data_IF_754004764923
#
_entry.id   IF_754004764923
#
_cell.length_a   1.000
_cell.length_b   1.000
_cell.length_c   1.000
_cell.angle_alpha   90.00
_cell.angle_beta   90.00
_cell.angle_gamma   90.00
#
_symmetry.space_group_name_H-M   'P 1'
#
loop_
_entity.id
_entity.type
_entity.pdbx_description
1 polymer ?
#
# COMPACT_ATOMS: atom_id res chain seq x y z
N UNK A 1 -21.74 -2.85 -9.60
CA UNK A 1 -20.38 -2.59 -9.03
C UNK A 1 -19.82 -1.76 -7.56
N UNK A 2 -19.26 -2.86 -7.01
CA UNK A 2 -19.23 -2.43 -5.50
C UNK A 2 -17.29 -1.47 -5.55
N UNK A 3 -17.21 -1.15 -4.28
CA UNK A 3 -15.63 -0.49 -4.06
C UNK A 3 -15.04 -1.76 -4.00
N UNK A 4 -13.42 -1.17 -4.60
CA UNK A 4 -12.69 -2.79 -4.12
C UNK A 4 -11.18 -1.83 -3.91
N UNK A 5 -10.43 -2.42 -2.79
CA UNK A 5 -9.39 -1.75 -2.14
C UNK A 5 -8.20 -2.61 -2.51
N UNK A 6 -7.04 -2.89 -3.14
CA UNK A 6 -6.04 -3.93 -2.98
C UNK A 6 -4.57 -2.99 -2.76
N UNK A 7 -3.47 -3.61 -2.21
CA UNK A 7 -2.24 -3.18 -1.76
C UNK A 7 -1.03 -4.13 -2.80
N UNK A 8 -0.11 -3.20 -2.77
CA UNK A 8 1.12 -4.08 -3.76
C UNK A 8 2.23 -3.57 -3.01
N UNK A 9 2.99 -4.67 -2.47
CA UNK A 9 4.17 -4.32 -1.63
C UNK A 9 5.22 -4.62 -2.44
N UNK A 10 6.10 -3.73 -1.92
CA UNK A 10 7.49 -3.50 -3.39
C UNK A 10 8.52 -3.13 -2.50
N UNK A 11 9.88 -3.01 -3.17
CA UNK A 11 10.80 -2.64 -2.44
C UNK A 11 11.28 -1.05 -3.16
N UNK A 12 11.00 -0.57 -3.96
CA UNK A 12 10.91 0.74 -4.58
C UNK A 12 9.52 0.75 -5.79
N UNK A 13 9.59 1.70 -6.01
CA UNK A 13 8.23 2.94 -6.77
C UNK A 13 9.08 4.03 -7.62
N UNK A 14 8.79 3.75 -8.90
CA UNK A 14 9.80 4.82 -10.03
C UNK A 14 8.33 5.59 -10.68
N UNK A 15 8.69 6.89 -10.56
CA UNK A 15 7.32 7.61 -11.42
C UNK A 15 7.62 7.55 -12.89
N UNK A 16 7.64 7.02 -13.95
CA UNK A 16 7.66 7.32 -15.26
C UNK A 16 7.37 8.61 -16.06
N UNK A 17 7.44 8.67 -16.92
CA UNK A 17 6.72 9.20 -18.06
C UNK A 17 5.55 9.40 -18.43
N UNK A 18 4.63 10.42 -18.77
CA UNK A 18 3.21 10.16 -19.27
C UNK A 18 2.48 9.51 -17.62
N UNK A 19 3.03 9.86 -16.55
CA UNK A 19 2.01 9.40 -15.10
C UNK A 19 1.76 7.77 -15.34
N UNK A 20 3.18 7.10 -15.50
CA UNK A 20 2.90 5.50 -15.73
C UNK A 20 3.79 5.53 -13.97
N UNK A 21 3.82 4.52 -13.55
CA UNK A 21 4.44 4.02 -12.41
C UNK A 21 4.99 2.58 -12.81
N UNK A 22 6.42 2.32 -12.34
CA UNK A 22 7.13 1.36 -11.91
C UNK A 22 7.30 0.51 -10.89
N UNK A 23 7.21 -0.70 -10.89
CA UNK A 23 6.94 -1.16 -9.42
C UNK A 23 8.14 -2.18 -9.45
N UNK A 24 8.87 -2.08 -8.44
CA UNK A 24 10.35 -3.14 -8.67
C UNK A 24 10.46 -3.73 -7.19
N UNK A 25 10.37 -5.23 -7.24
CA UNK A 25 10.54 -5.90 -6.59
C UNK A 25 9.26 -6.36 -5.47
N UNK A 26 8.69 -6.35 -6.51
CA UNK A 26 6.65 -6.77 -6.14
C UNK A 26 7.11 -8.06 -5.32
N UNK A 27 6.59 -8.06 -3.87
CA UNK A 27 6.13 -9.15 -3.39
C UNK A 27 5.30 -9.90 -3.32
N UNK A 28 4.76 -10.97 -3.16
CA UNK A 28 3.73 -11.89 -3.74
C UNK A 28 2.72 -11.51 -2.78
N UNK A 29 2.89 -12.54 -1.46
CA UNK A 29 1.99 -12.77 -0.12
C UNK A 29 3.14 -12.65 1.32
N UNK A 30 3.99 -12.86 0.90
CA UNK A 30 4.58 -12.95 1.48
C UNK A 30 6.71 -12.32 2.14
N UNK A 31 6.96 -11.84 3.03
CA UNK A 31 8.38 -11.40 2.95
C UNK A 31 8.91 -12.05 3.90
N UNK A 32 10.60 -12.99 3.49
CA UNK A 32 11.02 -13.56 4.09
C UNK A 32 12.15 -12.69 4.66
N UNK A 33 12.63 -12.66 6.39
CA UNK A 33 13.75 -11.98 6.41
C UNK A 33 14.63 -13.27 7.46
N UNK A 34 15.72 -12.97 7.39
CA UNK A 34 16.63 -13.61 8.62
C UNK A 34 16.64 -13.91 9.59
N UNK A 35 16.03 -12.77 10.29
CA UNK A 35 15.94 -12.88 11.62
C UNK A 35 14.81 -11.67 12.48
N UNK A 36 14.33 -11.58 13.41
CA UNK A 36 13.94 -9.93 13.97
C UNK A 36 14.66 -10.01 15.61
N UNK A 37 14.82 -8.92 16.14
CA UNK A 37 14.35 -7.89 14.89
C UNK A 37 15.11 -7.66 13.67
N UNK A 38 14.33 -6.99 13.02
CA UNK A 38 15.28 -6.50 11.73
C UNK A 38 14.85 -4.75 11.50
N UNK A 39 15.64 -4.41 10.21
CA UNK A 39 15.31 -2.89 9.66
C UNK A 39 15.31 -3.22 8.57
N UNK A 40 14.01 -2.89 7.62
CA UNK A 40 14.01 -2.73 6.39
C UNK A 40 14.54 -1.52 5.85
N UNK A 41 15.70 -1.18 4.91
CA UNK A 41 15.95 0.12 4.48
C UNK A 41 14.85 0.50 3.85
N UNK A 42 13.79 -0.44 3.02
CA UNK A 42 12.68 0.62 2.17
C UNK A 42 11.45 -1.13 1.90
N UNK A 43 10.57 -0.01 2.58
CA UNK A 43 9.21 -0.64 1.85
C UNK A 43 8.40 0.12 1.52
N UNK A 44 7.89 -0.35 0.16
CA UNK A 44 7.05 0.51 -0.36
C UNK A 44 5.44 -0.17 -0.58
N UNK A 45 4.63 0.37 -0.17
CA UNK A 45 2.81 -0.10 -0.40
C UNK A 45 2.57 1.13 -1.51
N UNK A 46 1.54 0.29 -2.80
CA UNK A 46 1.04 1.06 -3.58
C UNK A 46 -0.25 0.82 -3.24
N UNK A 47 -1.53 1.50 -2.87
CA UNK A 47 -2.89 0.96 -2.41
C UNK A 47 -3.60 1.72 -3.69
N UNK A 48 -4.43 0.85 -4.23
CA UNK A 48 -5.30 0.77 -5.33
C UNK A 48 -6.57 0.75 -4.94
N UNK A 49 -7.85 2.15 -4.71
CA UNK A 49 -8.72 1.76 -4.89
C UNK A 49 -9.88 2.26 -6.22
N UNK A 50 -10.48 1.43 -6.12
CA UNK A 50 -11.87 1.55 -7.13
C UNK A 50 -12.62 1.65 -6.94
N UNK A 51 -13.47 2.70 -7.32
CA UNK A 51 -15.09 2.94 -7.25
C UNK A 51 -15.62 2.99 -8.66
N UNK A 52 -17.15 2.58 -8.40
CA UNK A 52 -18.12 2.93 -9.47
C UNK A 52 -18.16 4.61 -10.26
N UNK A 53 -18.07 4.88 -11.32
CA UNK A 53 -18.36 5.54 -12.13
C UNK A 53 -18.83 6.82 -11.42
N UNK A 54 -19.82 6.77 -11.11
CA UNK A 54 -21.71 7.45 -10.24
C UNK A 54 -20.95 8.06 -8.67
N UNK A 55 -20.38 6.75 -7.92
CA UNK A 55 -19.75 7.01 -6.82
C UNK A 55 -18.19 7.41 -6.78
N UNK A 56 -17.60 8.41 -6.96
CA UNK A 56 -16.71 9.07 -6.58
C UNK A 56 -16.21 8.96 -5.18
N UNK A 57 -14.97 8.66 -5.12
CA UNK A 57 -14.63 9.33 -3.57
C UNK A 57 -14.91 10.60 -2.86
N UNK A 58 -14.89 10.83 -1.81
CA UNK A 58 -15.12 12.14 -1.19
C UNK A 58 -13.65 12.50 -0.16
N UNK A 59 -12.10 12.06 -0.82
CA UNK A 59 -11.46 12.30 0.37
C UNK A 59 -11.87 10.47 0.87
N UNK A 60 -10.45 10.79 1.49
CA UNK A 60 -9.91 8.82 1.97
C UNK A 60 -8.86 9.20 2.92
N UNK A 61 -9.08 8.08 3.88
CA UNK A 61 -7.84 8.12 5.04
C UNK A 61 -7.26 6.35 4.55
N UNK A 62 -6.20 6.68 4.91
CA UNK A 62 -5.09 5.42 4.70
C UNK A 62 -4.57 5.03 6.35
N UNK A 63 -4.61 3.85 6.92
CA UNK A 63 -3.68 3.45 8.07
C UNK A 63 -3.27 2.03 7.62
N UNK A 64 -1.86 1.97 7.78
CA UNK A 64 -1.05 0.96 7.39
C UNK A 64 -1.11 0.85 8.80
N UNK A 65 -1.60 -1.22 9.37
CA UNK A 65 -1.44 -1.23 10.19
C UNK A 65 -0.20 -2.99 10.19
N UNK A 66 0.32 -3.21 11.64
CA UNK A 66 1.05 -4.19 11.26
C UNK A 66 0.66 -5.10 12.74
N UNK A 67 0.38 -6.40 12.84
CA UNK A 67 -0.09 -7.10 13.66
C UNK A 67 -1.63 -6.30 14.11
N UNK A 68 -2.25 -5.92 13.26
CA UNK A 68 -3.25 -5.18 13.46
C UNK A 68 -3.71 -3.77 14.49
N UNK A 69 -2.34 -3.47 14.32
CA UNK A 69 -1.71 -1.92 15.26
C UNK A 69 -1.29 -1.01 14.03
N UNK A 70 -1.83 0.35 13.94
CA UNK A 70 -1.70 0.99 13.11
C UNK A 70 0.15 1.82 13.88
N UNK A 71 0.99 1.66 12.51
CA UNK A 71 1.85 2.16 12.41
C UNK A 71 2.33 3.57 11.80
N UNK A 72 1.18 3.60 10.83
CA UNK A 72 1.25 5.14 10.16
C UNK A 72 0.00 5.22 9.27
N UNK A 73 -0.31 6.62 9.16
CA UNK A 73 -1.98 6.94 9.12
C UNK A 73 -1.50 7.92 7.72
N UNK A 74 -2.26 8.19 6.92
CA UNK A 74 -2.47 8.91 5.65
C UNK A 74 -3.96 9.50 5.22
N UNK A 75 -4.02 10.87 5.34
CA UNK A 75 -5.81 11.40 4.55
C UNK A 75 -5.44 12.46 3.86
N UNK A 76 -6.37 12.45 2.61
CA UNK A 76 -6.30 12.81 1.49
C UNK A 76 -8.01 13.70 2.03
N UNK A 77 -8.20 15.17 1.78
CA UNK A 77 -8.85 15.53 1.62
C UNK A 77 -9.74 15.46 0.50
N UNK A 78 -11.46 15.73 0.07
CA UNK A 78 -11.86 16.19 -1.38
C UNK A 78 -11.23 16.88 -1.74
N UNK A 79 -10.90 18.34 -1.47
CA UNK A 79 -10.19 19.66 -2.17
C UNK A 79 -8.58 18.62 -2.66
N UNK A 80 -8.14 17.82 -2.23
CA UNK A 80 -6.89 17.67 -2.58
C UNK A 80 -6.81 16.52 -3.33
N UNK A 81 -7.68 15.89 -3.32
CA UNK A 81 -7.92 14.58 -4.65
C UNK A 81 -8.64 15.27 -5.86
N UNK A 82 -9.46 16.70 -5.79
CA UNK A 82 -9.96 17.16 -7.14
C UNK A 82 -8.57 18.25 -7.27
N UNK A 83 -7.64 18.82 -6.18
CA UNK A 83 -6.57 19.41 -6.99
C UNK A 83 -5.69 18.47 -7.98
N UNK A 84 -5.25 16.99 -7.67
CA UNK A 84 -4.23 16.02 -7.99
C UNK A 84 -5.30 15.36 -8.68
N UNK A 85 -6.51 15.14 -9.67
CA UNK A 85 -7.23 15.20 -10.50
C UNK A 85 -6.84 16.00 -11.50
N UNK A 86 -6.68 17.63 -11.57
CA UNK A 86 -6.69 18.25 -12.73
C UNK A 86 -5.15 18.09 -13.04
N UNK A 87 -4.38 18.33 -12.03
CA UNK A 87 -2.79 18.14 -12.52
C UNK A 87 -2.43 16.79 -12.92
N UNK A 88 -3.26 15.52 -12.93
CA UNK A 88 -3.25 14.47 -13.59
C UNK A 88 -3.84 13.82 -14.03
N UNK A 89 -4.12 14.23 -15.37
CA UNK A 89 -5.53 13.29 -15.95
C UNK A 89 -5.49 12.02 -16.29
N UNK A 90 -4.16 11.35 -15.86
CA UNK A 90 -4.52 9.76 -15.39
C UNK A 90 -5.30 9.24 -14.69
N UNK A 91 -5.44 10.35 -13.51
CA UNK A 91 -5.87 10.13 -12.23
C UNK A 91 -7.86 10.25 -12.67
N UNK A 92 -8.46 8.99 -12.65
CA UNK A 92 -9.99 9.26 -12.83
C UNK A 92 -10.19 8.99 -11.51
N UNK A 93 -11.77 10.21 -11.02
CA UNK A 93 -12.53 9.52 -9.88
C UNK A 93 -12.61 7.97 -9.65
N UNK A 94 -12.77 7.11 -10.24
CA UNK A 94 -13.09 5.50 -10.65
C UNK A 94 -11.60 5.25 -9.88
N UNK A 95 -10.67 5.48 -9.99
CA UNK A 95 -9.21 4.43 -9.32
C UNK A 95 -8.25 5.62 -8.78
N UNK A 96 -8.28 5.75 -7.48
CA UNK A 96 -7.30 6.63 -6.58
C UNK A 96 -6.27 5.52 -6.48
N UNK A 97 -5.11 5.91 -6.85
CA UNK A 97 -3.72 5.15 -6.44
C UNK A 97 -2.98 6.46 -5.65
N UNK A 98 -2.57 5.60 -4.03
CA UNK A 98 -1.95 6.53 -3.04
C UNK A 98 -0.91 5.53 -2.76
N UNK A 99 0.16 6.18 -2.32
CA UNK A 99 1.61 5.29 -2.19
C UNK A 99 2.26 5.97 -0.05
N UNK A 100 2.81 4.56 -0.01
CA UNK A 100 3.23 4.93 1.25
C UNK A 100 4.77 4.20 1.39
N UNK A 101 5.38 5.08 1.73
CA UNK A 101 6.86 4.41 1.94
C UNK A 101 7.72 4.67 3.30
N UNK A 102 8.03 3.49 3.65
CA UNK A 102 8.16 3.18 5.33
C UNK A 102 10.15 2.89 4.84
N UNK A 103 11.01 4.17 5.31
CA UNK A 103 12.90 3.90 4.71
C UNK A 103 13.13 4.52 5.85
N UNK A 104 13.20 4.20 7.43
CA UNK A 104 13.30 2.51 6.87
C UNK A 104 12.24 2.24 8.18
N UNK A 105 11.83 0.91 8.41
CA UNK A 105 10.79 -0.07 8.66
C UNK A 105 11.43 -0.92 9.71
N UNK A 106 11.23 -0.64 10.86
CA UNK A 106 11.87 -1.69 11.84
C UNK A 106 10.58 -2.49 12.27
N UNK A 107 11.18 -3.81 12.62
CA UNK A 107 10.16 -4.66 12.60
C UNK A 107 10.53 -5.62 13.87
N UNK A 108 10.29 -5.65 14.94
CA UNK A 108 10.34 -6.62 16.03
C UNK A 108 10.48 -7.75 15.95
N UNK A 109 9.14 -8.02 15.36
CA UNK A 109 8.65 -10.04 15.16
C UNK A 109 7.80 -10.10 14.11
N UNK A 110 7.76 -11.55 13.89
CA UNK A 110 6.80 -11.60 12.68
C UNK A 110 5.47 -11.20 13.17
N UNK A 111 4.89 -11.11 11.48
CA UNK A 111 3.37 -10.34 11.30
C UNK A 111 2.86 -10.66 10.14
N UNK A 112 2.09 -9.84 10.10
CA UNK A 112 1.37 -9.20 8.87
C UNK A 112 1.21 -7.86 9.44
N UNK A 113 1.42 -7.37 7.74
CA UNK A 113 0.91 -5.82 7.11
C UNK A 113 -0.56 -5.77 6.75
N UNK A 114 -1.22 -4.99 6.08
CA UNK A 114 -2.28 -4.24 5.63
C UNK A 114 -2.30 -2.84 5.31
N UNK A 115 -3.36 -2.72 4.91
CA UNK A 115 -3.93 -1.29 4.94
C UNK A 115 -5.26 -1.71 4.95
N UNK A 116 -5.46 -0.70 5.71
CA UNK A 116 -7.29 -0.52 5.67
C UNK A 116 -7.13 1.27 5.04
N UNK A 117 -8.47 1.36 3.78
CA UNK A 117 -8.82 2.29 3.50
C UNK A 117 -10.44 2.64 4.14
N UNK A 118 -10.45 4.45 4.21
CA UNK A 118 -11.85 4.70 4.46
C UNK A 118 -12.08 5.62 4.04
N UNK A 119 -13.50 6.02 3.43
CA UNK A 119 -14.33 6.77 2.55
C UNK A 119 -15.54 6.33 2.89
N UNK A 120 -16.32 7.73 3.03
CA UNK A 120 -17.39 8.35 2.84
C UNK A 120 -18.17 7.13 4.17
N UNK A 121 -17.56 6.94 5.05
CA UNK A 121 -17.95 6.05 6.27
C UNK A 121 -17.48 4.91 6.40
N UNK A 122 -17.45 4.24 5.09
CA UNK A 122 -17.13 2.87 4.42
C UNK A 122 -15.67 2.69 5.04
N UNK A 123 -15.16 1.06 5.86
CA UNK A 123 -14.27 1.04 5.60
C UNK A 123 -13.68 -0.34 4.94
N UNK A 124 -12.30 -0.15 4.05
CA UNK A 124 -11.66 -1.59 3.44
C UNK A 124 -10.71 -2.00 3.77
N UNK A 125 -10.69 -3.08 4.08
CA UNK A 125 -9.04 -3.74 4.06
C UNK A 125 -8.64 -4.46 2.79
N UNK A 126 -7.41 -3.75 2.57
CA UNK A 126 -6.48 -4.64 1.36
C UNK A 126 -6.00 -6.17 2.34
N UNK A 127 -5.68 -6.60 0.88
CA UNK A 127 -4.53 -8.05 0.93
C UNK A 127 -3.35 -7.92 2.04
N UNK A 128 -3.14 -8.72 2.62
CA UNK A 128 -2.10 -8.57 3.68
C UNK A 128 -0.97 -9.16 2.73
N UNK A 129 -0.17 -8.72 3.66
CA UNK A 129 1.90 -9.09 3.20
C UNK A 129 2.48 -9.81 4.85
N UNK A 130 2.84 -11.17 4.58
CA UNK A 130 3.26 -11.47 5.61
C UNK A 130 4.88 -11.35 5.71
N UNK A 131 5.07 -10.97 7.19
CA UNK A 131 6.80 -10.70 7.58
C UNK A 131 6.74 -12.06 7.98
N UNK A 132 7.83 -12.99 7.98
CA UNK A 132 8.37 -13.72 8.79
C UNK A 132 9.96 -14.37 8.48
N UNK A 133 10.11 -14.95 9.27
CA UNK A 133 11.58 -16.17 9.22
C UNK A 133 11.78 -16.80 7.73
N UNK A 134 12.92 -16.60 7.06
CA UNK A 134 12.67 -17.53 6.15
C UNK A 134 13.12 -19.12 6.76
N UNK A 135 12.55 -19.72 6.07
CA UNK A 135 13.05 -21.20 6.86
C UNK A 135 14.16 -21.78 6.64
N UNK A 136 14.58 -22.48 7.27
CA UNK A 136 16.26 -22.88 7.20
C UNK A 136 16.09 -23.89 5.64
N UNK A 137 17.78 -23.88 5.04
CA UNK A 137 17.51 -24.06 3.75
C UNK A 137 16.85 -23.44 2.91
N UNK A 138 16.15 -22.71 2.93
CA UNK A 138 15.41 -21.55 2.24
C UNK A 138 16.36 -21.23 1.03
N UNK A 139 15.57 -21.39 -0.31
CA UNK A 139 16.10 -20.48 -1.25
C UNK A 139 16.24 -19.01 -1.34
N UNK A 140 16.92 -18.41 -1.93
CA UNK A 140 17.01 -17.06 -1.20
C UNK A 140 16.37 -16.23 -2.62
N UNK A 141 15.35 -17.15 -3.48
CA UNK A 141 14.67 -16.74 -4.85
C UNK A 141 13.38 -16.38 -4.27
N UNK A 142 13.05 -17.16 -2.79
CA UNK A 142 11.75 -16.80 -2.29
C UNK A 142 11.02 -15.21 -1.39
N UNK A 143 12.14 -14.46 -1.69
CA UNK A 143 11.82 -13.13 -0.87
C UNK A 143 10.45 -12.34 -1.48
#
# INVERSE_FOLDING_TARGET
MSRFVYATYCDDVRLEINGKTSLIGVYADAMFVQRFPTNLMKLCVVVNALTPPDRPFNGFKLSALFNSKAIAEMEVPLAQLQEEATKNPAMTSKNVQAQMIFAPLAIDQPGEMKILFTSDGETFESNALQIMVAPEGAPIIFT
#
